data_IF_674496747161
#
_entry.id   IF_674496747161
#
_cell.length_a   1.000
_cell.length_b   1.000
_cell.length_c   1.000
_cell.angle_alpha   90.00
_cell.angle_beta   90.00
_cell.angle_gamma   90.00
#
_symmetry.space_group_name_H-M   'P 1'
#
loop_
_entity.id
_entity.type
_entity.pdbx_description
1 polymer ?
#
# COMPACT_ATOMS: atom_id res chain seq x y z
N UNK A 1 -17.92 4.55 23.81
CA UNK A 1 -17.01 5.46 22.60
C UNK A 1 -15.52 5.30 21.77
N UNK A 2 -15.30 3.87 22.05
CA UNK A 2 -13.72 3.08 21.78
C UNK A 2 -14.23 2.29 20.94
N UNK A 3 -15.30 1.53 20.97
CA UNK A 3 -15.25 0.38 20.30
C UNK A 3 -15.99 0.58 18.34
N UNK A 4 -16.09 2.04 18.09
CA UNK A 4 -16.59 1.99 16.75
C UNK A 4 -15.32 1.74 15.97
N UNK A 5 -14.05 2.45 16.13
CA UNK A 5 -13.01 2.16 15.60
C UNK A 5 -12.39 0.85 14.34
N UNK A 6 -13.26 -0.08 14.85
CA UNK A 6 -12.85 -1.26 14.27
C UNK A 6 -13.99 -1.85 13.31
N UNK A 7 -15.02 -1.11 12.62
CA UNK A 7 -15.86 -1.81 11.79
C UNK A 7 -15.02 -1.69 10.34
N UNK A 8 -14.77 -3.16 10.50
CA UNK A 8 -13.83 -3.44 8.54
C UNK A 8 -15.16 -2.32 8.16
N UNK A 9 -14.28 -1.40 7.08
CA UNK A 9 -14.86 -0.50 6.15
C UNK A 9 -14.95 -1.70 5.04
N UNK A 10 -16.00 -1.89 4.65
CA UNK A 10 -16.60 -2.78 3.39
C UNK A 10 -15.28 -2.26 2.45
N UNK A 11 -14.55 -3.18 1.28
CA UNK A 11 -13.52 -2.77 0.65
C UNK A 11 -14.48 -2.21 -0.51
N UNK A 12 -15.05 -0.90 -0.57
CA UNK A 12 -15.80 -0.55 -1.81
C UNK A 12 -15.06 0.73 -2.14
N UNK A 13 -14.17 0.23 -2.97
CA UNK A 13 -13.11 1.42 -4.15
C UNK A 13 -14.64 2.15 -4.18
N UNK A 14 -14.65 3.35 -4.00
CA UNK A 14 -15.61 4.68 -4.66
C UNK A 14 -15.41 4.50 -6.47
N UNK A 15 -17.03 4.37 -6.61
CA UNK A 15 -16.97 4.27 -8.34
C UNK A 15 -16.83 3.03 -9.32
N UNK A 16 -16.49 2.17 -8.22
CA UNK A 16 -17.03 0.66 -8.81
C UNK A 16 -17.89 -0.02 -8.92
N UNK A 17 -19.09 -0.21 -9.67
CA UNK A 17 -19.96 -1.15 -9.21
C UNK A 17 -19.80 -2.14 -8.39
N UNK A 18 -20.01 -3.26 -7.21
CA UNK A 18 -20.29 -3.98 -7.06
C UNK A 18 -20.83 -4.94 -7.65
N UNK A 19 -19.98 -6.27 -7.78
CA UNK A 19 -20.40 -7.44 -8.67
C UNK A 19 -21.86 -8.05 -8.34
N UNK A 20 -23.33 -8.11 -8.73
CA UNK A 20 -24.23 -8.14 -8.21
C UNK A 20 -24.47 -9.44 -7.42
N UNK A 21 -23.37 -10.48 -7.65
CA UNK A 21 -23.38 -11.78 -6.77
C UNK A 21 -23.15 -11.21 -5.64
N UNK A 22 -21.72 -10.45 -5.02
CA UNK A 22 -21.72 -9.76 -4.01
C UNK A 22 -22.54 -9.24 -2.81
N UNK A 23 -22.50 -8.33 -4.01
CA UNK A 23 -24.57 -7.53 -3.33
C UNK A 23 -25.19 -8.49 -2.47
N UNK A 24 -25.38 -9.47 -3.63
CA UNK A 24 -26.61 -10.67 -3.42
C UNK A 24 -26.30 -11.09 -1.98
N UNK A 25 -25.07 -11.48 -1.73
CA UNK A 25 -24.19 -12.51 -0.93
C UNK A 25 -24.46 -11.47 0.77
N UNK A 26 -23.60 -10.17 0.46
CA UNK A 26 -24.21 -9.68 1.32
C UNK A 26 -25.29 -9.41 2.02
N UNK A 27 -25.97 -8.77 0.89
CA UNK A 27 -27.89 -8.72 1.70
C UNK A 27 -28.06 -9.94 2.33
N UNK A 28 -28.14 -11.31 1.71
CA UNK A 28 -28.64 -12.34 2.33
C UNK A 28 -27.98 -12.76 3.41
N UNK A 29 -26.29 -12.51 3.78
CA UNK A 29 -25.88 -12.73 5.13
C UNK A 29 -26.83 -11.64 6.18
N UNK A 30 -27.03 -10.28 5.71
CA UNK A 30 -27.68 -9.41 6.43
C UNK A 30 -28.70 -9.68 7.28
N UNK A 31 -30.33 -10.16 5.65
CA UNK A 31 -31.11 -11.04 6.40
C UNK A 31 -30.86 -12.35 7.18
N UNK A 32 -29.94 -12.91 6.94
CA UNK A 32 -29.85 -13.89 7.71
C UNK A 32 -29.44 -13.82 9.18
N UNK A 33 -28.48 -12.78 9.47
CA UNK A 33 -28.10 -12.02 10.87
C UNK A 33 -29.55 -11.46 11.55
N UNK A 34 -29.87 -10.98 10.65
CA UNK A 34 -31.49 -10.03 11.37
C UNK A 34 -32.06 -11.27 11.90
N UNK A 35 -32.79 -12.17 10.83
CA UNK A 35 -33.48 -13.26 11.06
C UNK A 35 -33.03 -14.14 12.63
N UNK A 36 -31.55 -14.59 12.68
CA UNK A 36 -31.01 -15.23 13.85
C UNK A 36 -30.96 -14.08 14.94
N UNK A 37 -30.80 -13.21 14.97
CA UNK A 37 -30.98 -12.20 16.04
C UNK A 37 -32.85 -12.17 16.11
N UNK A 38 -33.46 -11.92 15.88
CA UNK A 38 -35.34 -12.03 15.97
C UNK A 38 -35.30 -13.35 16.22
N UNK A 39 -34.83 -14.62 15.96
CA UNK A 39 -35.15 -15.85 16.61
C UNK A 39 -34.73 -16.36 17.39
N UNK A 40 -33.16 -15.62 18.11
CA UNK A 40 -32.74 -15.69 19.39
C UNK A 40 -33.67 -15.67 20.30
N UNK A 41 -33.31 -16.71 21.15
CA UNK A 41 -34.59 -17.18 22.55
C UNK A 41 -33.49 -16.48 23.48
N UNK A 42 -33.68 -14.60 24.27
CA UNK A 42 -32.98 -14.88 25.39
C UNK A 42 -32.54 -15.72 26.48
N UNK A 43 -31.24 -15.20 26.81
CA UNK A 43 -31.24 -17.14 28.24
C UNK A 43 -32.14 -16.49 29.32
N UNK A 44 -32.16 -17.26 30.32
CA UNK A 44 -32.67 -17.08 31.21
C UNK A 44 -32.05 -16.09 31.98
N UNK A 45 -30.99 -16.11 32.16
CA UNK A 45 -29.82 -14.79 33.02
C UNK A 45 -29.84 -13.79 32.88
N UNK A 46 -30.37 -13.51 31.15
CA UNK A 46 -30.19 -12.16 30.27
C UNK A 46 -31.76 -11.86 30.93
N UNK A 47 -32.99 -12.62 31.04
CA UNK A 47 -34.28 -12.30 30.82
C UNK A 47 -34.27 -11.70 32.85
N UNK A 48 -33.40 -12.74 33.64
CA UNK A 48 -33.29 -12.13 35.17
C UNK A 48 -32.88 -11.09 35.44
N UNK A 49 -31.61 -10.24 34.31
CA UNK A 49 -30.46 -9.46 34.38
C UNK A 49 -32.24 -7.93 34.25
N UNK A 50 -32.37 -8.55 33.04
CA UNK A 50 -33.14 -7.13 32.16
C UNK A 50 -34.25 -7.35 33.53
N UNK A 51 -35.32 -7.54 33.65
CA UNK A 51 -36.27 -7.85 35.09
C UNK A 51 -35.47 -6.94 36.29
N UNK A 52 -34.49 -7.09 36.83
CA UNK A 52 -33.74 -7.35 38.00
C UNK A 52 -33.41 -5.46 37.90
N UNK A 53 -32.56 -5.12 36.53
CA UNK A 53 -32.43 -3.47 35.68
C UNK A 53 -33.53 -2.98 35.72
N UNK A 54 -35.07 -3.42 35.05
CA UNK A 54 -36.08 -2.70 35.39
C UNK A 54 -36.88 -2.47 36.65
N UNK A 55 -36.84 -3.14 37.26
CA UNK A 55 -37.39 -2.78 38.99
C UNK A 55 -36.34 -2.06 39.61
N UNK A 56 -35.11 -2.04 39.72
CA UNK A 56 -34.03 -1.00 40.11
C UNK A 56 -34.31 0.02 39.61
N UNK A 57 -34.82 0.12 38.42
CA UNK A 57 -34.72 1.56 37.48
C UNK A 57 -36.17 2.75 37.57
N UNK A 58 -37.23 1.21 37.98
CA UNK A 58 -38.69 1.81 38.87
C UNK A 58 -38.60 2.43 39.91
N UNK A 59 -38.95 3.86 40.56
CA UNK A 59 -39.52 4.26 41.58
C UNK A 59 -40.65 3.39 41.96
N UNK A 60 -40.68 3.74 43.49
CA UNK A 60 -41.47 3.25 44.03
C UNK A 60 -42.95 3.95 44.47
N UNK A 61 -43.93 3.45 43.80
CA UNK A 61 -45.16 4.44 43.29
C UNK A 61 -46.04 4.55 44.96
N UNK A 62 -47.05 5.20 44.88
CA UNK A 62 -47.51 5.29 45.91
C UNK A 62 -48.23 4.36 46.62
N UNK A 63 -48.54 3.37 46.00
CA UNK A 63 -49.21 2.28 46.80
C UNK A 63 -48.70 1.40 47.37
N UNK A 64 -47.40 1.53 47.70
CA UNK A 64 -46.49 1.07 47.91
C UNK A 64 -46.39 1.75 49.66
N UNK A 65 -46.85 0.79 50.56
CA UNK A 65 -47.30 1.21 51.72
C UNK A 65 -46.49 1.86 52.80
N UNK A 66 -44.97 1.06 52.10
CA UNK A 66 -43.94 2.06 52.96
C UNK A 66 -43.21 3.38 52.31
N UNK A 67 -43.76 3.41 51.19
CA UNK A 67 -43.36 4.66 50.58
C UNK A 67 -44.73 5.74 51.14
N UNK A 68 -45.83 5.29 51.34
CA UNK A 68 -47.00 6.38 51.88
C UNK A 68 -46.41 6.53 53.33
N UNK A 69 -45.68 5.05 54.18
CA UNK A 69 -45.49 5.41 55.50
C UNK A 69 -44.08 6.88 55.49
N UNK A 70 -43.28 6.61 54.58
CA UNK A 70 -42.37 7.77 54.71
C UNK A 70 -42.99 8.89 54.61
N UNK A 71 -43.82 8.94 53.56
CA UNK A 71 -44.56 10.48 53.06
C UNK A 71 -45.24 11.13 54.45
N UNK A 72 -45.69 10.25 55.32
CA UNK A 72 -46.16 10.42 56.48
C UNK A 72 -45.34 10.94 57.74
N UNK A 73 -44.14 10.63 57.95
CA UNK A 73 -42.79 11.40 58.44
C UNK A 73 -42.12 11.80 57.98
N UNK A 74 -42.48 12.99 56.64
CA UNK A 74 -42.00 14.05 56.50
C UNK A 74 -41.36 13.72 55.06
N UNK A 75 -41.10 12.65 54.50
CA UNK A 75 -40.32 12.38 53.61
C UNK A 75 -40.87 13.04 52.13
N UNK A 76 -40.12 13.71 51.12
CA UNK A 76 -40.32 13.59 49.92
C UNK A 76 -39.70 13.54 48.96
N UNK A 77 -40.43 12.90 47.82
CA UNK A 77 -39.71 12.01 46.78
C UNK A 77 -38.84 12.93 46.12
N UNK A 78 -37.37 11.95 46.19
CA UNK A 78 -36.29 12.76 46.16
C UNK A 78 -35.17 13.23 47.17
N UNK A 79 -35.71 13.49 48.20
CA UNK A 79 -34.93 13.97 49.31
C UNK A 79 -34.16 13.14 49.72
N UNK A 80 -32.94 13.63 50.25
CA UNK A 80 -32.24 12.60 50.88
C UNK A 80 -32.45 12.09 52.25
N UNK A 81 -32.23 10.87 53.30
CA UNK A 81 -32.63 11.15 54.85
C UNK A 81 -31.41 11.78 55.40
N UNK A 82 -32.16 11.98 56.93
CA UNK A 82 -31.09 12.27 57.84
C UNK A 82 -31.30 13.78 58.10
N UNK A 83 -30.71 14.32 59.50
CA UNK A 83 -30.91 15.33 59.85
C UNK A 83 -30.53 16.58 59.36
N UNK A 84 -29.48 16.31 58.41
CA UNK A 84 -29.22 17.65 57.19
C UNK A 84 -29.77 17.07 56.38
N UNK A 85 -29.97 16.44 55.49
CA UNK A 85 -30.03 15.83 54.57
C UNK A 85 -29.03 15.27 53.44
N UNK A 86 -28.01 14.41 54.13
CA UNK A 86 -26.88 14.14 53.54
C UNK A 86 -27.24 12.81 53.16
N UNK A 87 -28.12 11.98 53.48
CA UNK A 87 -27.82 10.78 53.12
C UNK A 87 -28.05 9.99 51.67
N UNK A 88 -27.73 9.33 51.07
CA UNK A 88 -27.86 8.74 49.53
C UNK A 88 -28.97 8.75 49.43
N UNK A 89 -29.43 9.66 48.16
CA UNK A 89 -30.53 9.51 47.57
C UNK A 89 -31.00 8.67 46.53
N UNK A 90 -29.74 7.67 45.81
CA UNK A 90 -29.88 6.71 45.07
C UNK A 90 -29.23 5.49 45.78
N UNK A 91 -30.06 4.24 46.07
CA UNK A 91 -29.51 3.10 46.20
C UNK A 91 -28.13 2.55 46.03
N UNK A 92 -27.51 1.81 46.58
CA UNK A 92 -25.69 1.66 46.53
C UNK A 92 -26.13 0.54 45.12
N UNK A 93 -25.53 0.38 44.37
CA UNK A 93 -25.15 -0.47 42.88
C UNK A 93 -24.95 -1.89 43.37
N UNK A 94 -25.74 -2.72 43.00
CA UNK A 94 -25.29 -4.30 43.19
C UNK A 94 -24.51 -4.85 42.17
N UNK A 95 -23.12 -4.98 42.23
CA UNK A 95 -22.03 -5.79 41.53
C UNK A 95 -22.20 -7.41 41.60
N UNK A 96 -23.42 -7.93 40.59
CA UNK A 96 -23.11 -9.18 40.46
C UNK A 96 -22.40 -9.96 40.05
N UNK A 97 -21.43 -10.91 40.43
CA UNK A 97 -20.39 -11.63 39.70
C UNK A 97 -21.15 -12.99 39.27
N UNK A 98 -21.64 -12.76 38.07
CA UNK A 98 -21.90 -14.18 37.29
C UNK A 98 -21.21 -14.72 36.80
N UNK A 99 -20.01 -14.59 36.89
CA UNK A 99 -18.60 -15.68 36.85
C UNK A 99 -17.74 -16.09 37.83
N UNK A 100 -17.13 -17.98 37.40
CA UNK A 100 -16.40 -17.61 37.97
C UNK A 100 -14.93 -17.10 38.17
N UNK A 101 -14.68 -16.05 37.22
CA UNK A 101 -13.34 -15.55 37.37
C UNK A 101 -12.90 -15.21 38.29
N UNK A 102 -11.56 -14.98 38.89
CA UNK A 102 -11.07 -14.43 39.45
C UNK A 102 -11.11 -12.96 39.96
N UNK A 103 -11.22 -12.17 41.09
CA UNK A 103 -10.81 -10.95 40.79
C UNK A 103 -9.44 -10.23 40.50
N UNK A 104 -9.48 -9.40 39.44
CA UNK A 104 -8.42 -8.69 39.10
C UNK A 104 -8.46 -9.54 37.18
N UNK A 105 -9.12 -10.49 37.19
CA UNK A 105 -8.69 -11.06 35.66
C UNK A 105 -9.37 -10.13 34.48
N UNK A 106 -10.75 -9.21 34.73
CA UNK A 106 -11.35 -8.66 33.93
C UNK A 106 -10.20 -7.60 33.51
N UNK A 107 -9.07 -6.84 34.52
CA UNK A 107 -8.10 -6.23 34.16
C UNK A 107 -7.10 -6.86 33.02
N UNK A 108 -6.78 -7.97 33.32
CA UNK A 108 -5.53 -8.28 32.64
C UNK A 108 -6.01 -8.85 31.52
N UNK A 109 -7.65 -9.24 31.34
CA UNK A 109 -8.10 -9.53 29.59
C UNK A 109 -8.05 -8.13 28.94
N UNK A 110 -8.62 -7.17 29.76
CA UNK A 110 -8.57 -5.72 29.19
C UNK A 110 -6.69 -5.14 28.64
N UNK A 111 -6.09 -5.61 29.42
CA UNK A 111 -4.52 -4.97 29.01
C UNK A 111 -4.59 -6.14 27.60
N UNK A 112 -4.33 -7.48 27.67
CA UNK A 112 -4.80 -8.36 26.52
C UNK A 112 -5.00 -7.82 25.39
N UNK A 113 -6.15 -7.18 25.07
CA UNK A 113 -7.27 -7.01 24.50
C UNK A 113 -6.63 -5.75 23.41
N UNK A 114 -6.16 -4.96 24.53
CA UNK A 114 -5.22 -3.64 24.20
C UNK A 114 -4.06 -3.74 23.83
N UNK A 115 -3.36 -4.67 23.85
CA UNK A 115 -1.81 -5.11 23.07
C UNK A 115 -2.09 -5.75 22.20
N UNK A 116 -3.19 -6.83 21.90
CA UNK A 116 -3.53 -7.55 20.81
C UNK A 116 -3.55 -6.13 19.25
N UNK A 117 -4.73 -5.29 19.76
CA UNK A 117 -4.85 -4.59 18.61
C UNK A 117 -4.27 -3.41 18.46
N UNK A 118 -2.69 -3.22 19.69
CA UNK A 118 -1.56 -2.36 19.19
C UNK A 118 -1.12 -3.26 18.04
N UNK A 119 -1.06 -4.31 18.34
CA UNK A 119 -0.05 -5.18 17.49
C UNK A 119 -0.74 -5.44 15.81
N UNK A 120 -1.96 -5.21 15.99
CA UNK A 120 -2.60 -5.38 15.06
C UNK A 120 -2.78 -3.98 13.98
N UNK A 121 -2.62 -3.03 15.02
CA UNK A 121 -2.48 -1.42 13.74
C UNK A 121 -0.81 -1.45 13.58
N UNK A 122 -0.06 -2.22 14.49
CA UNK A 122 1.24 -1.72 13.94
C UNK A 122 1.59 -2.74 12.21
N UNK A 123 1.26 -4.06 12.35
CA UNK A 123 1.34 -5.24 11.38
C UNK A 123 0.42 -4.11 9.78
N UNK A 124 -0.67 -4.04 10.16
CA UNK A 124 -0.98 -2.50 9.37
C UNK A 124 -0.34 -1.88 8.63
N UNK A 125 -0.01 -1.30 9.66
CA UNK A 125 0.74 0.31 9.33
C UNK A 125 2.34 -0.60 8.58
N UNK A 126 2.69 -1.36 8.82
CA UNK A 126 4.14 -2.10 8.33
C UNK A 126 3.82 -2.49 6.76
N UNK A 127 2.42 -3.33 6.99
CA UNK A 127 2.22 -4.00 5.20
C UNK A 127 1.94 -2.69 4.07
N UNK A 128 1.00 -1.47 4.80
CA UNK A 128 1.03 -0.38 4.24
C UNK A 128 2.09 0.46 3.26
N UNK A 129 3.23 0.01 4.50
CA UNK A 129 4.46 0.94 4.14
C UNK A 129 5.18 -0.14 3.06
N UNK A 130 5.13 -1.31 3.29
CA UNK A 130 5.56 -3.00 2.53
C UNK A 130 4.59 -2.64 0.79
N UNK A 131 3.94 -2.40 0.79
CA UNK A 131 3.05 -2.00 0.05
C UNK A 131 3.33 -1.05 -1.12
N UNK A 132 3.51 0.17 -0.38
CA UNK A 132 3.75 1.41 -1.22
C UNK A 132 5.12 1.64 -1.49
N UNK A 133 6.64 1.14 -0.95
CA UNK A 133 7.71 0.69 -1.54
C UNK A 133 7.67 -0.41 -2.57
N UNK A 134 7.37 -1.50 -2.46
CA UNK A 134 6.90 -2.31 -3.67
C UNK A 134 6.22 -1.40 -4.93
N UNK A 135 5.50 -0.66 -4.56
CA UNK A 135 4.62 0.20 -5.73
C UNK A 135 5.79 1.00 -6.22
N UNK A 136 6.70 1.64 -5.36
CA UNK A 136 7.53 2.68 -5.93
C UNK A 136 8.95 1.87 -6.85
N UNK A 137 9.21 1.12 -5.90
CA UNK A 137 10.53 -0.03 -6.88
C UNK A 137 10.02 -0.48 -8.02
N UNK A 138 8.50 -0.97 -8.01
CA UNK A 138 8.37 -1.45 -9.50
C UNK A 138 8.26 -0.26 -10.63
N UNK A 139 7.98 0.95 -10.09
CA UNK A 139 7.82 2.30 -10.74
C UNK A 139 9.12 2.66 -11.20
N UNK A 140 10.13 2.81 -10.68
CA UNK A 140 11.69 2.69 -11.00
C UNK A 140 11.99 1.63 -11.79
N UNK A 141 12.00 0.66 -11.38
CA UNK A 141 12.74 -0.71 -12.60
C UNK A 141 11.63 -0.25 -13.59
N UNK A 142 10.05 0.15 -13.60
CA UNK A 142 9.78 0.24 -14.66
C UNK A 142 10.63 1.67 -16.04
N UNK A 143 10.74 2.63 -15.08
CA UNK A 143 11.41 3.67 -15.84
C UNK A 143 12.77 3.27 -16.50
N UNK A 144 13.43 2.69 -15.77
CA UNK A 144 14.83 2.14 -15.59
C UNK A 144 14.43 1.59 -17.07
N UNK A 145 14.54 0.18 -17.18
CA UNK A 145 14.22 -0.34 -18.15
C UNK A 145 13.42 0.09 -19.85
N UNK A 146 12.82 1.53 -19.37
CA UNK A 146 12.34 2.09 -20.53
C UNK A 146 13.48 2.96 -21.18
N UNK A 147 14.74 3.52 -20.11
CA UNK A 147 15.56 4.52 -20.22
C UNK A 147 16.81 3.16 -21.04
N UNK A 148 17.06 2.01 -20.71
CA UNK A 148 18.07 0.87 -20.98
C UNK A 148 17.39 0.81 -22.41
N UNK A 149 16.10 0.19 -22.88
CA UNK A 149 15.85 0.49 -24.17
C UNK A 149 16.06 1.35 -24.40
N UNK A 150 15.88 2.61 -24.40
CA UNK A 150 16.17 3.84 -25.35
C UNK A 150 17.72 3.97 -25.69
N UNK A 151 18.33 3.94 -24.58
CA UNK A 151 19.88 3.64 -24.87
C UNK A 151 20.46 2.90 -25.42
N UNK A 152 19.69 1.44 -25.37
CA UNK A 152 20.28 0.32 -26.64
C UNK A 152 19.92 0.58 -28.05
N UNK A 153 18.63 1.19 -28.22
CA UNK A 153 18.05 1.31 -29.39
C UNK A 153 18.77 2.55 -30.17
N UNK A 154 19.75 3.57 -29.51
CA UNK A 154 20.50 4.86 -29.79
C UNK A 154 21.87 3.91 -29.81
N UNK A 155 22.11 3.14 -29.22
CA UNK A 155 23.17 2.51 -29.72
C UNK A 155 23.31 1.89 -31.22
N UNK A 156 22.24 1.13 -31.47
CA UNK A 156 22.02 0.02 -32.62
C UNK A 156 21.92 1.00 -34.02
N UNK A 157 21.49 2.48 -33.58
CA UNK A 157 21.28 3.44 -34.93
C UNK A 157 22.96 3.93 -34.92
N UNK A 158 23.62 4.23 -33.67
CA UNK A 158 24.83 4.58 -33.77
C UNK A 158 25.82 3.43 -34.70
N UNK A 159 25.70 2.30 -34.51
CA UNK A 159 26.34 1.55 -34.90
C UNK A 159 26.45 1.41 -36.86
N UNK A 160 25.08 1.34 -36.79
CA UNK A 160 24.76 1.08 -38.46
C UNK A 160 25.02 2.71 -38.85
N UNK A 161 25.11 3.82 -38.46
CA UNK A 161 25.40 4.92 -38.86
C UNK A 161 26.70 5.65 -39.32
N UNK A 162 27.69 4.73 -37.88
CA UNK A 162 28.87 4.54 -38.14
C UNK A 162 29.63 3.88 -39.25
N UNK A 163 28.97 2.30 -39.62
CA UNK A 163 29.40 1.17 -40.88
C UNK A 163 29.05 2.00 -42.06
N UNK A 164 27.46 2.71 -42.25
CA UNK A 164 27.31 3.01 -43.47
C UNK A 164 28.29 5.00 -43.42
N UNK A 165 28.99 5.48 -42.54
CA UNK A 165 29.92 6.49 -42.89
C UNK A 165 31.59 5.99 -43.31
N UNK A 166 31.53 4.72 -42.45
CA UNK A 166 33.02 4.00 -42.36
C UNK A 166 32.99 3.81 -43.76
N UNK A 167 32.44 3.10 -44.61
CA UNK A 167 31.70 2.47 -45.62
C UNK A 167 32.13 3.69 -46.69
N UNK A 168 31.71 4.84 -46.59
CA UNK A 168 31.79 6.14 -47.59
C UNK A 168 32.80 6.70 -47.37
N UNK A 169 33.88 6.20 -46.49
CA UNK A 169 35.73 6.87 -46.69
C UNK A 169 36.20 5.37 -46.66
N UNK A 170 35.95 4.73 -47.19
CA UNK A 170 36.85 3.19 -47.56
C UNK A 170 37.37 2.63 -45.71
N UNK A 171 36.95 2.83 -45.47
CA UNK A 171 37.50 2.47 -43.96
C UNK A 171 36.80 0.38 -43.76
N UNK A 172 37.17 -0.16 -43.86
CA UNK A 172 37.18 -1.68 -44.20
C UNK A 172 36.93 -2.00 -42.91
N UNK A 173 37.56 -1.73 -41.73
CA UNK A 173 37.98 -2.04 -40.50
C UNK A 173 37.77 -1.08 -39.42
N UNK A 174 36.35 -1.84 -38.97
CA UNK A 174 35.98 -0.85 -37.54
C UNK A 174 37.11 -0.88 -36.69
N UNK A 175 37.45 0.56 -35.97
CA UNK A 175 37.90 0.74 -34.76
C UNK A 175 38.21 -0.12 -33.60
N UNK A 176 36.85 -0.55 -33.56
CA UNK A 176 36.49 -1.45 -32.14
C UNK A 176 35.74 -2.61 -32.69
N UNK A 177 35.95 -3.72 -32.62
CA UNK A 177 34.75 -4.68 -32.98
C UNK A 177 33.32 -4.66 -32.95
N UNK A 178 32.86 -3.81 -31.64
CA UNK A 178 31.71 -3.63 -31.58
C UNK A 178 31.25 -2.06 -31.87
N UNK A 179 31.63 -1.17 -32.62
CA UNK A 179 31.25 -0.12 -33.12
C UNK A 179 30.56 -0.49 -34.37
N UNK A 180 30.70 -2.08 -35.75
CA UNK A 180 29.76 -2.60 -35.98
C UNK A 180 28.39 -3.39 -35.87
N UNK A 181 27.52 -3.38 -36.01
CA UNK A 181 26.64 -4.98 -36.18
C UNK A 181 27.39 -5.85 -37.01
N UNK A 182 28.02 -6.53 -35.98
CA UNK A 182 27.97 -7.95 -36.28
C UNK A 182 26.95 -8.81 -37.23
N UNK A 183 26.79 -8.93 -38.79
CA UNK A 183 26.00 -9.95 -39.05
C UNK A 183 25.78 -11.28 -38.34
N UNK A 184 24.43 -10.99 -38.06
CA UNK A 184 23.78 -12.32 -37.28
C UNK A 184 23.73 -13.22 -38.37
N UNK A 185 25.23 -14.22 -38.36
CA UNK A 185 25.31 -15.17 -39.65
C UNK A 185 24.33 -16.73 -38.87
N UNK A 186 23.09 -16.40 -39.51
CA UNK A 186 21.97 -17.39 -39.55
C UNK A 186 22.61 -18.32 -40.29
N UNK A 187 23.38 -19.42 -39.79
CA UNK A 187 23.62 -20.83 -39.86
C UNK A 187 25.07 -21.09 -39.42
N UNK A 188 25.22 -21.37 -38.12
CA UNK A 188 26.01 -22.99 -37.78
C UNK A 188 25.62 -23.10 -36.47
N UNK A 189 24.80 -24.27 -36.29
CA UNK A 189 24.84 -24.82 -34.52
C UNK A 189 25.95 -25.72 -34.59
N UNK A 190 26.48 -26.26 -33.87
CA UNK A 190 28.18 -26.95 -33.57
C UNK A 190 29.38 -25.96 -34.19
N UNK A 191 30.25 -25.58 -32.93
CA UNK A 191 31.39 -25.96 -32.62
C UNK A 191 31.50 -25.41 -31.28
N UNK A 192 31.89 -26.04 -30.15
CA UNK A 192 32.79 -25.86 -28.93
C UNK A 192 33.99 -25.45 -28.90
N UNK A 193 34.27 -24.29 -28.05
CA UNK A 193 35.84 -24.04 -27.73
C UNK A 193 36.53 -23.44 -28.80
N UNK A 194 36.52 -21.42 -28.31
CA UNK A 194 38.06 -21.21 -28.57
C UNK A 194 38.45 -20.32 -27.22
N UNK A 195 38.71 -20.93 -26.82
CA UNK A 195 38.93 -19.67 -25.33
C UNK A 195 40.45 -19.07 -26.29
N UNK A 196 40.25 -17.63 -25.22
CA UNK A 196 41.36 -16.60 -24.83
C UNK A 196 41.85 -15.92 -26.07
N UNK A 197 41.44 -14.28 -26.06
CA UNK A 197 42.02 -13.63 -26.34
C UNK A 197 41.03 -12.45 -25.61
N UNK A 198 41.44 -11.89 -24.66
CA UNK A 198 40.90 -11.05 -23.82
C UNK A 198 41.29 -9.53 -24.24
N UNK A 199 40.80 -8.76 -23.86
CA UNK A 199 40.28 -7.00 -23.47
C UNK A 199 39.18 -6.46 -24.41
N UNK A 200 38.28 -7.27 -23.81
CA UNK A 200 36.43 -6.41 -24.35
C UNK A 200 35.58 -6.40 -22.82
N UNK A 201 36.16 -6.07 -21.39
CA UNK A 201 35.52 -6.25 -20.41
C UNK A 201 34.78 -5.25 -20.24
N UNK A 202 33.44 -6.18 -20.43
CA UNK A 202 31.95 -5.72 -20.01
C UNK A 202 32.01 -4.24 -20.01
N UNK A 203 31.59 -3.19 -21.48
CA UNK A 203 31.51 -2.27 -20.99
C UNK A 203 29.69 -2.11 -21.48
N UNK A 204 29.39 -1.35 -20.17
CA UNK A 204 27.54 -0.92 -20.06
C UNK A 204 27.60 -0.20 -21.59
N UNK A 205 26.03 -0.57 -21.76
CA UNK A 205 25.44 0.16 -23.14
C UNK A 205 25.55 1.38 -23.09
N UNK A 206 25.57 2.09 -21.81
CA UNK A 206 26.08 3.58 -22.13
C UNK A 206 27.36 3.65 -22.31
N UNK A 207 28.27 3.32 -21.85
CA UNK A 207 29.43 3.53 -22.00
C UNK A 207 29.97 3.35 -23.69
N UNK A 208 29.42 2.00 -23.90
CA UNK A 208 29.47 1.72 -25.70
C UNK A 208 28.94 2.86 -26.42
N UNK A 209 27.82 3.75 -25.63
CA UNK A 209 27.14 4.69 -26.74
C UNK A 209 27.92 5.43 -26.96
N UNK A 210 28.32 6.12 -25.39
CA UNK A 210 29.51 7.45 -25.18
C UNK A 210 30.65 6.97 -26.30
N UNK A 211 31.08 6.05 -25.84
CA UNK A 211 32.50 5.89 -27.01
C UNK A 211 32.09 6.28 -28.56
N UNK A 212 31.27 5.34 -28.74
CA UNK A 212 30.64 5.74 -30.42
C UNK A 212 29.97 6.92 -30.86
N UNK A 213 29.54 7.46 -29.78
CA UNK A 213 29.43 8.76 -30.09
C UNK A 213 30.13 10.01 -30.33
N UNK A 214 31.44 9.51 -29.49
CA UNK A 214 32.43 10.20 -29.45
C UNK A 214 33.30 10.45 -30.55
N UNK A 215 33.21 9.43 -31.18
CA UNK A 215 33.86 8.81 -32.72
C UNK A 215 33.36 9.26 -33.65
N UNK A 216 32.27 9.23 -33.68
CA UNK A 216 31.09 9.80 -34.86
C UNK A 216 31.20 11.48 -35.11
N UNK A 217 30.95 11.83 -33.60
CA UNK A 217 31.47 13.41 -33.34
C UNK A 217 32.77 13.85 -34.35
N UNK A 218 33.99 12.90 -33.36
CA UNK A 218 35.22 13.49 -34.16
C UNK A 218 35.87 13.06 -35.41
N UNK A 219 35.78 12.00 -35.76
CA UNK A 219 36.11 11.71 -37.33
C UNK A 219 35.01 11.86 -38.72
N UNK A 220 33.64 11.90 -38.50
CA UNK A 220 32.67 11.83 -38.99
C UNK A 220 32.13 13.15 -38.80
N UNK A 221 32.28 13.91 -38.04
CA UNK A 221 31.73 15.16 -37.74
C UNK A 221 29.57 14.88 -37.95
N UNK A 222 29.03 13.52 -37.21
CA UNK A 222 27.90 13.31 -37.31
C UNK A 222 27.65 13.41 -35.64
N UNK A 223 26.00 13.94 -35.79
CA UNK A 223 25.39 13.60 -34.53
C UNK A 223 24.36 12.41 -34.69
N UNK A 224 24.19 11.49 -34.15
CA UNK A 224 22.69 10.72 -34.23
C UNK A 224 21.66 11.34 -33.88
N UNK A 225 21.77 12.10 -32.85
CA UNK A 225 20.30 12.79 -32.47
C UNK A 225 19.78 13.65 -33.45
N UNK A 226 20.82 15.10 -34.00
CA UNK A 226 20.12 15.40 -34.66
C UNK A 226 20.15 14.41 -36.35
N UNK A 227 20.50 13.27 -36.38
CA UNK A 227 20.86 12.90 -37.97
C UNK A 227 21.03 13.56 -38.90
N UNK A 228 22.38 14.05 -38.77
CA UNK A 228 22.77 14.92 -39.80
C UNK A 228 24.56 14.99 -39.58
N UNK A 229 25.29 15.35 -40.62
CA UNK A 229 26.91 15.86 -40.56
C UNK A 229 26.51 16.66 -40.65
N UNK A 230 28.39 17.42 -40.06
CA UNK A 230 28.51 18.81 -40.34
C UNK A 230 29.66 18.96 -40.95
N UNK A 231 30.33 20.32 -40.99
CA UNK A 231 31.12 20.36 -41.99
C UNK A 231 32.86 20.54 -41.45
N UNK A 232 32.67 20.75 -40.21
CA UNK A 232 33.66 21.17 -39.30
C UNK A 232 33.58 20.86 -37.65
N UNK A 233 34.33 20.43 -37.52
CA UNK A 233 34.46 20.29 -35.83
C UNK A 233 34.17 21.21 -35.35
N UNK A 234 34.32 22.72 -35.54
CA UNK A 234 33.31 24.20 -35.00
C UNK A 234 32.30 24.28 -35.44
N UNK A 235 31.52 24.04 -37.11
CA UNK A 235 30.32 24.33 -37.15
C UNK A 235 29.30 22.56 -36.30
N UNK A 236 30.25 21.60 -35.61
CA UNK A 236 29.62 20.39 -34.89
C UNK A 236 29.19 21.39 -33.54
N UNK A 237 30.66 22.19 -33.23
CA UNK A 237 30.24 22.57 -31.83
C UNK A 237 29.21 23.84 -31.47
N UNK A 238 28.89 24.69 -32.54
CA UNK A 238 28.17 25.56 -32.88
C UNK A 238 26.49 25.32 -33.18
N UNK A 239 26.19 24.16 -33.78
CA UNK A 239 24.91 24.05 -34.26
C UNK A 239 24.44 22.44 -33.93
N UNK A 240 25.07 21.86 -33.11
CA UNK A 240 24.62 20.67 -32.41
C UNK A 240 24.27 21.12 -30.70
N UNK A 241 23.07 20.95 -30.17
CA UNK A 241 23.23 20.77 -28.91
C UNK A 241 23.70 20.27 -27.93
N UNK A 242 24.03 19.31 -28.40
CA UNK A 242 24.77 17.95 -26.74
C UNK A 242 25.49 16.98 -27.79
N UNK A 243 26.01 16.06 -26.76
CA UNK A 243 26.43 14.89 -26.64
C UNK A 243 26.03 13.79 -26.51
N UNK A 244 25.00 13.96 -25.64
CA UNK A 244 23.88 13.00 -25.09
C UNK A 244 22.25 13.25 -25.83
N UNK A 245 21.62 11.82 -25.51
CA UNK A 245 20.65 11.80 -26.18
C UNK A 245 19.27 13.46 -25.31
N UNK A 246 19.68 13.50 -24.26
CA UNK A 246 18.69 14.51 -23.00
C UNK A 246 19.19 15.90 -24.07
N UNK A 247 20.14 16.03 -23.95
CA UNK A 247 20.28 17.72 -25.05
C UNK A 247 19.46 17.70 -26.31
N UNK A 248 18.72 16.70 -26.96
CA UNK A 248 18.12 17.38 -28.29
C UNK A 248 16.36 16.36 -27.92
N UNK A 249 16.18 16.19 -26.39
CA UNK A 249 15.02 16.17 -25.93
C UNK A 249 13.62 17.29 -25.91
#
# INVERSE_FOLDING_TARGET
YLLELLTPRQDVRPGLPMVRRVKEAIQKEEKQKEANEKNRQKSIKEEEKERRDLVLKSALGNENKGFALLQKMGYKSGQALGKSGEGIVEPIPLNIKTGLSGLGHEELKKRKAEEKLENYRQKLHMKKQANEQAADQFRVRFKNKQEERKMEGDLRKSQRACQQLDIQKDIEVPKETWFWIEPEEEDKKDEEDKEDECTSSDLSVSEKLQILTAYLRKEHFYCIWCGTTYEDSEDLSSNCPGDSAADHD
#
